data_IF_992474167482
#
_entry.id   IF_992474167482
#
_cell.length_a   1.000
_cell.length_b   1.000
_cell.length_c   1.000
_cell.angle_alpha   90.00
_cell.angle_beta   90.00
_cell.angle_gamma   90.00
#
_symmetry.space_group_name_H-M   'P 1'
#
loop_
_entity.id
_entity.type
_entity.pdbx_description
1 polymer ?
#
# COMPACT_ATOMS: atom_id res chain seq x y z
N UNK A 1 11.75 -6.42 -9.11
CA UNK A 1 10.34 -5.23 -9.04
C UNK A 1 9.32 -5.50 -10.12
N UNK A 2 8.26 -5.49 -8.73
CA UNK A 2 6.67 -5.35 -9.61
C UNK A 2 6.78 -4.51 -11.22
N UNK A 3 6.47 -4.98 -12.25
CA UNK A 3 5.71 -4.62 -13.17
C UNK A 3 4.56 -3.03 -12.96
N UNK A 4 4.56 -2.70 -13.90
CA UNK A 4 3.63 -1.62 -13.99
C UNK A 4 2.49 -2.27 -13.77
N UNK A 5 1.96 -3.03 -14.61
CA UNK A 5 0.49 -3.70 -14.90
C UNK A 5 0.26 -4.56 -13.90
N UNK A 6 1.36 -4.87 -13.06
CA UNK A 6 1.39 -5.93 -11.69
C UNK A 6 0.67 -4.68 -10.37
N UNK A 7 1.31 -3.80 -10.65
CA UNK A 7 0.77 -2.56 -9.33
C UNK A 7 -0.19 -1.72 -9.87
N UNK A 8 -0.78 -1.64 -11.19
CA UNK A 8 -2.31 -1.36 -11.59
C UNK A 8 -3.23 -2.14 -10.91
N UNK A 9 -2.96 -3.68 -11.34
CA UNK A 9 -3.98 -4.57 -10.76
C UNK A 9 -3.84 -4.45 -9.15
N UNK A 10 -2.88 -4.34 -8.56
CA UNK A 10 -3.10 -4.03 -7.13
C UNK A 10 -3.74 -2.88 -6.89
N UNK A 11 -3.78 -1.92 -7.32
CA UNK A 11 -3.90 -0.61 -6.66
C UNK A 11 -5.49 -0.66 -7.36
N UNK A 12 -6.26 -1.63 -8.71
CA UNK A 12 -7.25 -1.56 -9.01
C UNK A 12 -8.25 -2.38 -7.78
N UNK A 13 -7.75 -3.77 -7.52
CA UNK A 13 -8.25 -4.50 -6.54
C UNK A 13 -8.20 -3.74 -5.01
N UNK A 14 -7.58 -2.69 -4.64
CA UNK A 14 -7.97 -1.54 -3.24
C UNK A 14 -9.24 -0.51 -3.96
N UNK A 15 -9.26 -0.71 -5.14
CA UNK A 15 -10.50 0.90 -5.41
C UNK A 15 -9.74 1.94 -5.48
N UNK A 16 -8.32 1.49 -5.58
CA UNK A 16 -7.80 3.08 -6.05
C UNK A 16 -8.03 2.75 -7.85
N UNK A 17 -8.44 4.21 -8.70
CA UNK A 17 -8.89 4.47 -9.48
C UNK A 17 -7.30 4.48 -10.61
N UNK A 18 -7.34 3.75 -11.48
CA UNK A 18 -5.83 3.40 -12.60
C UNK A 18 -6.60 3.70 -13.63
N UNK A 19 -5.24 4.62 -14.40
CA UNK A 19 -5.98 5.19 -16.07
C UNK A 19 -5.66 4.33 -16.77
N UNK A 20 -6.76 4.17 -17.86
CA UNK A 20 -6.39 3.11 -18.85
C UNK A 20 -5.31 2.88 -19.21
N UNK A 21 -4.52 1.65 -19.73
CA UNK A 21 -3.54 1.31 -20.62
C UNK A 21 -4.18 1.47 -21.90
N UNK A 22 -3.38 3.15 -22.81
CA UNK A 22 -4.03 3.33 -23.94
C UNK A 22 -2.92 2.06 -24.82
N UNK A 23 -3.04 2.08 -26.05
CA UNK A 23 -2.43 1.26 -26.96
C UNK A 23 -0.50 1.17 -27.31
N UNK A 24 0.36 2.16 -26.54
CA UNK A 24 1.45 1.91 -25.88
C UNK A 24 1.09 2.38 -24.80
N UNK A 25 1.85 0.72 -23.87
CA UNK A 25 2.54 1.66 -22.58
C UNK A 25 3.64 2.45 -22.45
N UNK A 26 3.20 4.13 -22.94
CA UNK A 26 3.82 5.38 -22.60
C UNK A 26 4.85 4.78 -21.30
N UNK A 27 6.04 5.77 -21.32
CA UNK A 27 7.12 5.39 -20.11
C UNK A 27 5.87 6.93 -19.14
N UNK A 28 4.98 7.40 -19.78
CA UNK A 28 4.31 7.76 -18.95
C UNK A 28 3.14 7.94 -17.78
N UNK A 29 2.45 6.53 -18.74
CA UNK A 29 1.59 5.48 -18.33
C UNK A 29 2.21 4.69 -16.48
N UNK A 30 3.63 4.05 -16.76
CA UNK A 30 4.43 3.47 -16.38
C UNK A 30 4.90 4.33 -14.95
N UNK A 31 5.06 5.29 -15.67
CA UNK A 31 5.48 6.80 -14.14
C UNK A 31 4.16 7.05 -13.13
N UNK A 32 3.39 7.14 -13.59
CA UNK A 32 1.88 7.36 -13.21
C UNK A 32 1.59 6.21 -12.42
N UNK A 33 1.52 5.12 -13.09
CA UNK A 33 1.58 3.97 -11.64
C UNK A 33 2.16 3.86 -10.86
N UNK A 34 3.49 3.64 -11.31
CA UNK A 34 4.29 4.17 -9.85
C UNK A 34 4.07 4.93 -8.66
N UNK A 35 3.95 6.15 -9.27
CA UNK A 35 3.50 7.55 -8.29
C UNK A 35 2.52 7.20 -7.73
N UNK A 36 1.07 6.13 -8.09
CA UNK A 36 0.18 5.87 -7.15
C UNK A 36 0.14 4.61 -6.59
N UNK A 37 1.26 4.01 -6.80
CA UNK A 37 1.94 2.68 -6.05
C UNK A 37 2.58 3.06 -4.97
N UNK A 38 3.61 4.28 -5.36
CA UNK A 38 3.72 4.32 -4.31
C UNK A 38 3.31 5.05 -2.82
N UNK A 39 2.17 6.16 -2.74
CA UNK A 39 1.54 6.59 -2.19
C UNK A 39 0.47 5.89 -1.74
N UNK A 40 0.21 4.17 -2.12
CA UNK A 40 -0.25 3.40 -1.69
C UNK A 40 0.50 2.82 -0.48
N UNK A 41 1.48 2.60 -0.65
CA UNK A 41 2.36 1.78 -0.08
C UNK A 41 3.05 2.60 0.99
N UNK A 42 3.02 3.71 0.72
CA UNK A 42 3.46 4.76 1.98
C UNK A 42 2.27 4.92 2.99
N UNK A 43 1.02 4.55 2.65
CA UNK A 43 -0.73 4.92 3.49
C UNK A 43 -0.33 3.35 4.05
N UNK A 44 -0.03 2.42 3.82
CA UNK A 44 -0.25 0.71 4.05
C UNK A 44 0.79 0.48 5.29
N UNK A 45 2.07 1.41 4.97
CA UNK A 45 2.52 1.12 5.53
C UNK A 45 2.98 2.27 7.16
N UNK A 46 2.83 3.40 7.02
CA UNK A 46 1.66 4.21 7.81
C UNK A 46 0.57 3.63 8.73
N UNK A 47 -0.14 2.60 8.22
CA UNK A 47 -0.99 1.82 8.91
C UNK A 47 -0.71 1.09 9.61
N UNK A 48 0.43 -0.23 8.86
CA UNK A 48 1.05 -1.32 9.60
C UNK A 48 1.93 -0.89 10.62
N UNK A 49 2.49 0.21 10.25
CA UNK A 49 3.31 1.24 11.86
C UNK A 49 2.32 0.82 13.23
N UNK A 50 1.26 1.99 12.36
CA UNK A 50 0.13 1.78 13.88
C UNK A 50 -0.40 0.55 13.83
N UNK A 51 -0.97 -0.52 13.38
CA UNK A 51 -1.40 -1.47 13.55
C UNK A 51 -0.41 -1.92 14.76
N UNK A 52 0.98 -2.09 14.12
CA UNK A 52 2.69 -3.08 14.64
C UNK A 52 2.29 -2.34 16.81
N UNK A 53 2.16 -0.90 16.83
CA UNK A 53 2.12 -0.03 17.82
C UNK A 53 0.97 -0.51 18.81
N UNK A 54 0.20 -0.30 18.23
CA UNK A 54 -1.34 -1.03 18.88
C UNK A 54 -1.47 -2.01 19.34
N UNK A 55 -0.68 -3.09 18.74
CA UNK A 55 -0.56 -4.59 19.27
C UNK A 55 0.63 -4.53 20.31
N UNK A 56 1.57 -4.24 20.28
CA UNK A 56 2.30 -3.39 20.75
C UNK A 56 2.27 -3.07 22.32
N UNK A 57 1.55 -2.18 22.57
CA UNK A 57 0.71 -1.82 23.80
C UNK A 57 -0.40 -2.83 24.16
N UNK A 58 -0.92 -3.45 23.67
CA UNK A 58 -2.32 -4.03 23.99
C UNK A 58 -1.60 -5.52 24.65
N UNK A 59 -0.28 -5.33 24.35
CA UNK A 59 0.70 -6.67 24.74
C UNK A 59 1.30 -6.82 26.11
N UNK A 60 2.04 -5.34 26.30
CA UNK A 60 2.13 -4.78 27.54
C UNK A 60 0.46 -4.28 28.33
N UNK A 61 0.06 -4.09 28.10
CA UNK A 61 -1.34 -3.93 29.13
C UNK A 61 -1.57 -5.28 29.71
N UNK A 62 -1.53 -6.45 28.86
CA UNK A 62 -1.82 -7.78 29.08
C UNK A 62 -1.06 -8.59 29.95
N UNK A 63 0.47 -7.61 29.85
CA UNK A 63 1.45 -8.45 30.78
C UNK A 63 0.96 -7.26 32.16
N UNK A 64 0.71 -6.34 31.91
CA UNK A 64 0.53 -5.64 33.44
C UNK A 64 -0.82 -6.09 33.84
N UNK A 65 -2.12 -6.34 33.52
CA UNK A 65 -3.10 -6.93 34.28
C UNK A 65 -3.20 -8.13 34.62
N UNK A 66 -2.12 -9.31 34.05
CA UNK A 66 -2.13 -10.50 34.49
C UNK A 66 -0.92 -11.05 35.29
N UNK A 67 -0.31 -10.09 36.30
CA UNK A 67 0.77 -10.74 36.94
C UNK A 67 -0.18 -10.23 38.75
#
# INVERSE_FOLDING_TARGET
MLSARHKAQILTKVGVAVPPEHSEPGKAWRREIDILYAQFAAARAAKSLREAEEARQMKLLRKANGG
#
